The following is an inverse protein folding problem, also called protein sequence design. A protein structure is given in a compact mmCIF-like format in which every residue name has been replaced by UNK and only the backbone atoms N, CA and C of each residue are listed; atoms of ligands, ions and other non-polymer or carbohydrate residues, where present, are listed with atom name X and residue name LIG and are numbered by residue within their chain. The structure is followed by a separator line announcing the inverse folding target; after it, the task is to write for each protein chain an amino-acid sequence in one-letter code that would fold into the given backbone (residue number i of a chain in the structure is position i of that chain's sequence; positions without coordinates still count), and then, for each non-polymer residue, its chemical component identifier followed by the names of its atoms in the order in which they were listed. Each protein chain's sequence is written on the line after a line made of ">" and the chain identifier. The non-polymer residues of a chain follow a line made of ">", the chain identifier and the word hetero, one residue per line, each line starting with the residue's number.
data_IF_710703081979
#
_entry.id   IF_710703081979
#
_cell.length_a   1.000
_cell.length_b   1.000
_cell.length_c   1.000
_cell.angle_alpha   90.00
_cell.angle_beta   90.00
_cell.angle_gamma   90.00
#
_symmetry.space_group_name_H-M   'P 1'
#
loop_
_entity.id
_entity.type
_entity.pdbx_description
1 polymer ?
#
# COMPACT_ATOMS: atom_id res chain seq x y z
N UNK A 1 -17.13 26.44 3.33
CA UNK A 1 -17.63 25.68 3.79
C UNK A 1 -16.74 23.86 3.05
N UNK A 2 -15.96 23.93 2.14
CA UNK A 2 -15.36 22.90 2.05
C UNK A 2 -14.87 21.96 2.41
N UNK A 3 -14.38 22.16 3.69
CA UNK A 3 -13.14 21.08 4.47
C UNK A 3 -13.42 19.99 5.34
N UNK A 4 -14.82 19.61 5.54
CA UNK A 4 -15.32 19.08 6.45
C UNK A 4 -16.12 17.69 5.61
N UNK A 5 -16.19 18.20 4.12
CA UNK A 5 -17.20 17.52 3.62
C UNK A 5 -15.81 16.16 3.36
N UNK A 6 -14.53 16.93 2.67
CA UNK A 6 -13.37 16.50 2.42
C UNK A 6 -13.04 15.44 3.26
N UNK A 7 -12.95 15.67 4.38
CA UNK A 7 -12.51 14.94 5.52
C UNK A 7 -13.71 13.80 5.75
N UNK A 8 -14.73 14.09 5.71
CA UNK A 8 -16.08 12.79 5.44
C UNK A 8 -15.47 11.82 4.57
N UNK A 9 -15.28 12.20 3.50
CA UNK A 9 -15.40 11.38 2.04
C UNK A 9 -13.95 10.46 2.28
N UNK A 10 -12.61 11.23 2.69
CA UNK A 10 -11.30 10.48 3.16
C UNK A 10 -11.51 9.24 4.55
N UNK A 11 -12.75 9.28 5.56
CA UNK A 11 -12.76 8.47 6.13
C UNK A 11 -14.00 7.80 5.48
N UNK A 12 -14.82 7.97 4.63
CA UNK A 12 -14.91 6.90 3.81
C UNK A 12 -14.57 6.02 3.17
N UNK A 13 -13.90 6.53 1.90
CA UNK A 13 -12.63 5.86 1.33
C UNK A 13 -12.00 4.97 2.47
N UNK A 14 -11.29 5.58 3.58
CA UNK A 14 -10.30 4.82 4.07
C UNK A 14 -10.95 4.07 4.79
N UNK A 15 -12.57 3.48 5.15
CA UNK A 15 -13.25 2.32 5.65
C UNK A 15 -13.59 1.16 4.71
N UNK A 16 -13.76 1.66 3.31
CA UNK A 16 -13.62 1.31 2.18
C UNK A 16 -12.37 0.21 1.31
N UNK A 17 -11.50 0.92 2.12
CA UNK A 17 -9.94 0.54 1.64
C UNK A 17 -9.65 -0.92 2.65
N UNK A 18 -10.35 -0.59 4.51
CA UNK A 18 -10.14 -1.34 5.10
C UNK A 18 -10.78 -2.74 4.78
N UNK A 19 -12.28 -2.42 4.45
CA UNK A 19 -13.12 -3.53 4.08
C UNK A 19 -12.54 -4.69 3.01
N UNK A 20 -12.06 -3.88 1.83
CA UNK A 20 -11.67 -4.97 1.08
C UNK A 20 -10.29 -5.67 1.32
N UNK A 21 -9.34 -4.78 2.26
CA UNK A 21 -8.39 -5.05 2.51
C UNK A 21 -8.49 -6.53 3.71
N UNK A 22 -9.41 -6.71 4.11
CA UNK A 22 -9.54 -7.35 5.55
C UNK A 22 -9.67 -8.92 4.70
N UNK A 23 -10.16 -8.86 3.49
CA UNK A 23 -10.56 -10.26 2.69
C UNK A 23 -9.37 -10.90 2.38
N UNK A 24 -9.57 -12.51 2.46
CA UNK A 24 -8.18 -12.89 1.73
C UNK A 24 -7.91 -12.58 0.60
N UNK A 25 -8.94 -12.21 -0.41
CA UNK A 25 -8.69 -12.03 -1.65
C UNK A 25 -7.89 -10.52 -2.00
N UNK A 26 -8.28 -9.60 -0.85
CA UNK A 26 -7.78 -8.37 -0.84
C UNK A 26 -6.58 -8.20 -0.23
N UNK A 27 -6.36 -9.31 0.95
CA UNK A 27 -4.65 -8.92 1.32
C UNK A 27 -3.85 -10.05 0.13
N UNK A 28 -4.23 -10.74 -0.87
CA UNK A 28 -3.85 -11.42 -1.79
C UNK A 28 -3.28 -10.18 -2.65
N UNK A 29 -3.75 -9.38 -3.07
CA UNK A 29 -3.77 -8.17 -3.95
C UNK A 29 -2.52 -7.70 -3.19
N UNK A 30 -2.77 -6.68 -2.36
CA UNK A 30 -2.32 -6.03 -1.01
C UNK A 30 -0.73 -6.88 -1.18
N UNK A 31 -0.47 -8.13 -0.77
CA UNK A 31 0.64 -8.58 -1.25
C UNK A 31 1.22 -8.67 -2.44
N UNK A 32 0.77 -9.13 -3.45
CA UNK A 32 1.14 -8.50 -4.86
C UNK A 32 1.42 -7.04 -5.35
N UNK A 33 0.95 -6.27 -4.74
CA UNK A 33 1.20 -4.66 -5.20
C UNK A 33 2.61 -4.45 -4.11
N UNK A 34 2.46 -5.17 -3.37
CA UNK A 34 4.08 -4.84 -2.31
C UNK A 34 5.43 -5.51 -3.33
N UNK A 35 4.95 -6.34 -3.92
CA UNK A 35 5.97 -7.20 -4.62
C UNK A 35 6.24 -6.88 -5.80
N UNK A 36 5.48 -6.35 -6.72
CA UNK A 36 5.40 -5.56 -7.71
C UNK A 36 6.11 -4.25 -7.91
N UNK A 37 5.95 -3.34 -7.00
CA UNK A 37 6.42 -2.06 -6.63
C UNK A 37 7.87 -2.25 -5.78
N UNK A 38 8.23 -3.69 -5.55
CA UNK A 38 9.36 -3.88 -4.74
C UNK A 38 9.53 -2.62 -3.65
N UNK A 39 8.74 -3.10 -2.68
CA UNK A 39 8.66 -1.88 -1.83
C UNK A 39 9.55 -1.48 -0.56
N UNK A 40 10.39 -2.69 -0.90
CA UNK A 40 11.38 -2.83 0.15
C UNK A 40 12.77 -2.96 -0.47
N UNK A 41 12.46 -3.20 -1.49
CA UNK A 41 13.97 -3.33 -2.56
C UNK A 41 14.72 -2.47 -2.85
N UNK A 42 16.40 -1.61 -2.65
CA UNK A 42 16.85 -0.95 -3.13
C UNK A 42 16.50 -1.02 -4.83
N UNK A 43 16.11 0.44 -5.15
CA UNK A 43 16.26 1.13 -6.56
C UNK A 43 17.60 1.28 -6.79
N UNK A 44 17.97 0.16 -7.64
CA UNK A 44 19.58 0.24 -8.04
C UNK A 44 19.95 0.87 -9.45
N UNK A 45 21.00 0.87 -10.05
CA UNK A 45 21.42 1.98 -10.85
C UNK A 45 19.82 1.81 -12.12
N UNK A 46 18.99 3.30 -12.13
CA UNK A 46 18.28 3.68 -12.76
C UNK A 46 18.03 5.28 -13.10
N UNK A 47 17.68 5.65 -14.16
CA UNK A 47 17.45 6.88 -14.65
C UNK A 47 16.51 7.51 -13.94
N UNK A 48 16.91 8.73 -13.95
CA UNK A 48 15.86 9.70 -13.04
C UNK A 48 14.18 9.38 -13.27
N UNK A 49 14.05 9.55 -14.34
CA UNK A 49 12.43 9.26 -14.88
C UNK A 49 11.61 7.93 -14.04
N UNK A 50 12.87 6.79 -14.63
CA UNK A 50 11.96 5.59 -14.09
C UNK A 50 12.39 5.65 -12.31
N UNK A 51 13.01 5.89 -11.61
CA UNK A 51 13.36 6.28 -10.16
C UNK A 51 12.06 7.28 -9.52
N UNK A 52 11.59 7.75 -10.12
CA UNK A 52 10.88 8.73 -9.78
C UNK A 52 9.06 7.87 -9.73
N UNK A 53 8.97 7.32 -11.34
CA UNK A 53 8.39 6.42 -11.15
C UNK A 53 7.54 5.81 -10.30
N UNK A 54 8.87 4.43 -9.94
CA UNK A 54 9.22 3.44 -9.10
C UNK A 54 8.85 4.14 -7.36
N UNK A 55 9.51 5.06 -7.13
CA UNK A 55 9.04 5.81 -5.76
C UNK A 55 7.90 6.38 -5.86
N UNK A 56 6.88 7.42 -6.57
CA UNK A 56 5.56 7.41 -6.57
C UNK A 56 4.67 5.87 -6.86
N UNK A 57 5.28 4.57 -7.42
CA UNK A 57 4.31 3.66 -7.07
C UNK A 57 4.93 3.33 -5.30
N UNK A 58 5.78 3.33 -5.17
CA UNK A 58 6.26 2.67 -3.54
C UNK A 58 4.93 4.19 -2.73
N UNK A 59 5.00 4.94 -2.61
CA UNK A 59 4.48 5.98 -1.86
C UNK A 59 2.88 5.74 -2.07
N UNK A 60 2.29 5.16 -3.15
CA UNK A 60 0.85 5.16 -3.27
C UNK A 60 0.68 3.64 -2.61
N UNK A 61 1.51 2.74 -2.65
CA UNK A 61 1.58 1.46 -1.63
C UNK A 61 1.27 1.69 -0.69
N UNK A 62 2.42 2.19 0.18
CA UNK A 62 2.82 3.01 1.75
C UNK A 62 1.43 3.41 2.19
N UNK A 63 0.50 4.34 1.72
CA UNK A 63 -0.86 4.83 1.68
C UNK A 63 -1.95 4.17 1.98
N UNK A 64 -1.86 2.90 0.74
CA UNK A 64 -2.90 1.90 0.58
C UNK A 64 -2.74 1.18 2.31
N UNK A 65 -1.64 0.79 2.93
CA UNK A 65 -1.19 -0.04 3.83
C UNK A 65 -1.48 0.85 5.34
N UNK A 66 -0.85 1.98 5.25
CA UNK A 66 -1.52 3.35 6.29
C UNK A 66 -2.92 3.42 6.34
N UNK A 67 -3.92 3.25 5.12
CA UNK A 67 -5.36 2.98 5.15
C UNK A 67 -6.15 1.79 5.45
N UNK A 68 -5.36 0.28 5.15
CA UNK A 68 -6.07 -0.94 5.40
C UNK A 68 -5.54 -0.99 7.18
N UNK A 69 -4.95 -0.32 7.95
CA UNK A 69 -4.79 -0.29 9.73
C UNK A 69 -4.83 -2.27 9.59
N UNK A 70 -3.74 -2.50 8.96
CA UNK A 70 -2.97 -3.65 9.70
C UNK A 70 -2.52 -3.34 10.81
N UNK A 71 -2.28 -4.52 11.75
CA UNK A 71 -1.37 -4.41 12.72
C UNK A 71 0.03 -4.32 12.63
N UNK A 72 1.23 -4.32 13.22
CA UNK A 72 2.49 -4.53 12.87
C UNK A 72 2.83 -5.79 12.46
N UNK A 73 2.02 -7.17 13.73
CA UNK A 73 2.25 -8.54 12.85
C UNK A 73 1.88 -8.56 12.03
N UNK A 74 0.32 -8.33 11.45
CA UNK A 74 0.07 -8.91 10.22
C UNK A 74 0.59 -7.94 8.93
N UNK A 75 1.28 -6.43 9.45
CA UNK A 75 2.26 -6.26 8.28
C UNK A 75 3.56 -6.67 7.81
N UNK A 76 3.75 -7.33 8.74
CA UNK A 76 5.30 -8.33 9.09
C UNK A 76 5.02 -9.96 8.48
N UNK A 77 3.99 -10.39 8.99
CA UNK A 77 4.00 -11.30 8.04
C UNK A 77 3.56 -11.14 6.40
N UNK A 78 2.99 -10.46 6.09
CA UNK A 78 2.27 -10.05 4.67
C UNK A 78 4.07 -9.45 3.81
N UNK A 79 4.22 -8.83 4.47
CA UNK A 79 5.70 -8.78 4.03
C UNK A 79 6.58 -9.91 3.73
N UNK A 80 6.77 -10.68 4.85
CA UNK A 80 7.28 -11.69 4.41
C UNK A 80 7.29 -12.79 3.75
N UNK A 81 6.09 -13.00 3.65
CA UNK A 81 5.63 -14.01 2.60
C UNK A 81 5.31 -13.51 1.36
N UNK A 82 5.51 -12.00 1.06
CA UNK A 82 5.82 -11.10 -0.34
C UNK A 82 7.35 -11.07 -0.83
N UNK A 83 8.40 -11.65 -0.08
CA UNK A 83 9.73 -11.89 -0.21
C UNK A 83 10.06 -13.47 -0.23
N UNK A 84 9.88 -14.17 0.28
CA UNK A 84 9.91 -15.57 0.02
C UNK A 84 9.46 -16.82 -0.49
N UNK A 85 8.43 -15.49 -1.89
CA UNK A 85 7.41 -16.25 -3.34
C UNK A 85 8.24 -15.63 -4.09
#
# INVERSE_FOLDING_TARGET
>A
MSSLTSLREMRRVGSAYRQVFATPAGRTVLKDMIRTVGLYRQSGACDSAELQYREGARDLVRRLLKMSKLSDDQLEQLMGEAVDD
#
